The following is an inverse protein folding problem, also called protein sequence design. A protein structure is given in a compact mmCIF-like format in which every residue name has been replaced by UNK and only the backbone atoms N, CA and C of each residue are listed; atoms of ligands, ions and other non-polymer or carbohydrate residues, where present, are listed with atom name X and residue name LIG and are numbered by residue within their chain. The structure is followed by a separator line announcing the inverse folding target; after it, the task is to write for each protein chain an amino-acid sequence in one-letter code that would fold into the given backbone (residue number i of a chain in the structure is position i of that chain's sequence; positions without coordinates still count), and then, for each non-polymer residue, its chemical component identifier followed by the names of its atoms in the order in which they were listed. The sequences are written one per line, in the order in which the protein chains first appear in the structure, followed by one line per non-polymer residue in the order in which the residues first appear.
data_IF_584327772381
#
_entry.id   IF_584327772381
#
_cell.length_a   1.000
_cell.length_b   1.000
_cell.length_c   1.000
_cell.angle_alpha   90.00
_cell.angle_beta   90.00
_cell.angle_gamma   90.00
#
_symmetry.space_group_name_H-M   'P 1'
#
loop_
_entity.id
_entity.type
_entity.pdbx_description
1 polymer ?
#
# COMPACT_ATOMS: atom_id res chain seq x y z
N UNK A 1 13.19 14.67 -38.61
CA UNK A 1 13.71 13.57 -38.22
C UNK A 1 12.00 13.61 -37.43
N UNK A 2 11.72 12.33 -38.70
CA UNK A 2 10.13 11.97 -38.09
C UNK A 2 10.28 11.17 -36.89
N UNK A 3 9.56 11.39 -36.07
CA UNK A 3 9.65 10.52 -34.58
C UNK A 3 9.07 9.52 -34.75
N UNK A 4 9.66 8.21 -34.66
CA UNK A 4 8.96 6.79 -34.97
C UNK A 4 8.04 6.39 -34.38
N UNK A 5 7.08 5.96 -34.73
CA UNK A 5 5.54 5.68 -33.90
C UNK A 5 5.73 4.65 -33.26
N UNK A 6 5.58 4.65 -32.42
CA UNK A 6 5.41 4.08 -31.26
C UNK A 6 4.76 2.42 -31.83
N UNK A 7 5.08 1.43 -32.09
CA UNK A 7 4.36 0.14 -32.20
C UNK A 7 3.11 -0.30 -31.49
N UNK A 8 1.97 -0.45 -32.22
CA UNK A 8 0.98 -0.61 -32.08
C UNK A 8 0.54 -2.19 -31.77
N UNK A 9 -0.57 -2.71 -31.06
CA UNK A 9 -1.04 -4.16 -30.77
C UNK A 9 -1.34 -4.42 -32.30
N UNK A 10 -1.77 -3.45 -33.29
CA UNK A 10 -2.12 -4.14 -34.56
C UNK A 10 -0.72 -4.04 -35.46
N UNK A 11 0.33 -3.74 -34.79
CA UNK A 11 1.40 -3.95 -35.74
C UNK A 11 2.09 -5.39 -35.15
N UNK A 12 1.77 -5.40 -33.63
CA UNK A 12 2.30 -6.90 -33.68
C UNK A 12 0.83 -8.10 -33.73
N UNK A 13 -0.06 -7.68 -33.88
CA UNK A 13 -0.95 -9.06 -34.70
C UNK A 13 -0.46 -8.96 -36.10
N UNK A 14 -0.19 -8.29 -36.99
CA UNK A 14 0.13 -8.30 -38.60
C UNK A 14 1.54 -8.96 -38.36
N UNK A 15 2.44 -8.90 -37.72
CA UNK A 15 3.71 -9.09 -37.12
C UNK A 15 3.40 -11.00 -37.25
N UNK A 16 2.58 -11.09 -36.02
CA UNK A 16 2.73 -12.34 -35.54
C UNK A 16 1.57 -13.31 -36.49
N UNK A 17 0.91 -12.90 -37.15
CA UNK A 17 0.18 -13.23 -38.29
C UNK A 17 -1.54 -13.83 -37.65
N UNK A 18 -1.57 -12.81 -36.45
CA UNK A 18 -3.09 -13.26 -36.04
C UNK A 18 -3.96 -11.96 -35.57
N UNK A 19 -4.99 -12.12 -35.34
CA UNK A 19 -5.60 -10.95 -34.89
C UNK A 19 -5.15 -10.09 -33.16
N UNK A 20 -5.69 -8.94 -33.37
CA UNK A 20 -5.52 -8.03 -32.29
C UNK A 20 -6.22 -8.76 -31.13
N UNK A 21 -7.56 -9.66 -31.21
CA UNK A 21 -7.68 -9.65 -29.41
C UNK A 21 -6.64 -11.14 -29.68
N UNK A 22 -6.41 -11.88 -30.25
CA UNK A 22 -4.99 -12.95 -29.71
C UNK A 22 -3.96 -12.43 -29.01
N UNK A 23 -3.36 -11.18 -29.94
CA UNK A 23 -2.62 -10.08 -29.23
C UNK A 23 -2.74 -10.17 -27.66
N UNK A 24 -4.23 -9.58 -27.66
CA UNK A 24 -4.52 -8.94 -26.23
C UNK A 24 -4.31 -10.31 -25.17
N UNK A 25 -5.43 -11.49 -25.73
CA UNK A 25 -5.21 -12.38 -24.74
C UNK A 25 -3.50 -12.83 -24.04
N UNK A 26 -2.88 -13.35 -25.15
CA UNK A 26 -1.28 -13.60 -25.35
C UNK A 26 -0.63 -13.00 -24.17
N UNK A 27 -0.51 -11.67 -24.36
CA UNK A 27 0.26 -10.35 -23.85
C UNK A 27 -0.28 -10.08 -22.02
N UNK A 28 -2.25 -10.11 -22.08
CA UNK A 28 -2.67 -10.40 -20.54
C UNK A 28 -2.51 -11.79 -20.27
N UNK A 29 -1.71 -12.08 -20.53
CA UNK A 29 -1.63 -13.99 -19.75
C UNK A 29 -3.11 -15.04 -19.77
N UNK A 30 -4.28 -14.36 -20.60
CA UNK A 30 -5.25 -15.18 -20.58
C UNK A 30 -5.50 -16.26 -21.51
N UNK A 31 -4.66 -16.67 -22.30
CA UNK A 31 -4.18 -17.18 -23.82
C UNK A 31 -4.32 -18.83 -23.43
N UNK A 32 -3.89 -19.31 -22.13
CA UNK A 32 -4.23 -20.79 -22.09
C UNK A 32 -5.72 -21.33 -22.44
N UNK A 33 -6.30 -21.88 -23.34
CA UNK A 33 -7.42 -22.75 -23.73
C UNK A 33 -7.82 -21.94 -25.04
N UNK A 34 -7.36 -21.01 -25.20
CA UNK A 34 -7.95 -20.02 -26.72
C UNK A 34 -6.83 -19.87 -27.56
N UNK A 35 -5.88 -19.77 -27.08
CA UNK A 35 -4.87 -19.99 -28.21
C UNK A 35 -3.59 -20.82 -28.01
N UNK A 36 -2.78 -21.56 -29.04
CA UNK A 36 -2.05 -22.50 -28.91
C UNK A 36 -0.93 -21.82 -28.60
N UNK A 37 -0.01 -22.11 -28.16
CA UNK A 37 0.73 -22.31 -27.49
C UNK A 37 2.42 -21.80 -28.25
N UNK A 38 2.70 -22.93 -29.73
CA UNK A 38 3.07 -22.18 -30.79
C UNK A 38 2.24 -20.69 -30.85
N UNK A 39 1.28 -20.85 -31.15
CA UNK A 39 0.72 -18.68 -31.29
C UNK A 39 1.39 -18.03 -30.39
N UNK A 40 0.67 -18.18 -29.13
CA UNK A 40 1.49 -17.63 -28.09
C UNK A 40 2.73 -17.22 -28.11
N UNK A 41 3.70 -17.81 -28.60
CA UNK A 41 5.00 -17.70 -28.74
C UNK A 41 5.32 -16.75 -29.88
N UNK A 42 4.83 -17.09 -30.81
CA UNK A 42 5.12 -16.05 -32.00
C UNK A 42 4.48 -14.70 -31.71
N UNK A 43 3.34 -14.49 -30.92
CA UNK A 43 2.55 -13.33 -30.29
C UNK A 43 4.29 -12.99 -29.24
N UNK A 44 4.60 -13.32 -28.13
CA UNK A 44 5.32 -12.96 -27.43
C UNK A 44 6.77 -12.68 -28.32
N UNK A 45 7.28 -13.02 -28.92
CA UNK A 45 8.30 -12.93 -30.08
C UNK A 45 8.15 -11.52 -30.94
N UNK A 46 7.31 -11.47 -31.40
CA UNK A 46 6.92 -10.05 -32.46
C UNK A 46 6.31 -9.07 -31.70
N UNK A 47 6.28 -9.06 -30.52
CA UNK A 47 6.50 -7.99 -29.06
C UNK A 47 7.71 -7.66 -29.08
N UNK A 48 8.11 -8.90 -28.37
CA UNK A 48 10.13 -8.34 -28.72
C UNK A 48 10.38 -7.76 -29.55
N UNK A 49 10.65 -7.96 -30.84
CA UNK A 49 10.91 -7.67 -31.72
C UNK A 49 10.85 -6.12 -32.10
N UNK A 50 9.51 -6.01 -32.30
CA UNK A 50 8.76 -4.44 -32.54
C UNK A 50 9.12 -4.06 -31.07
N UNK A 51 9.47 -3.96 -29.96
CA UNK A 51 9.62 -3.43 -28.64
C UNK A 51 7.96 -3.12 -28.06
N UNK A 52 7.38 -3.85 -28.46
CA UNK A 52 6.04 -2.99 -28.10
C UNK A 52 5.31 -3.69 -26.68
N UNK A 53 5.42 -2.63 -25.81
CA UNK A 53 4.75 -2.59 -24.54
C UNK A 53 3.43 -2.49 -24.30
N UNK A 54 2.48 -3.59 -23.74
CA UNK A 54 1.18 -2.95 -24.07
C UNK A 54 0.96 -1.94 -23.14
N UNK A 55 0.16 -1.10 -23.55
CA UNK A 55 -0.20 0.32 -22.63
C UNK A 55 -1.30 0.08 -21.62
N UNK A 56 -0.47 0.21 -20.82
CA UNK A 56 -1.11 -0.35 -19.06
C UNK A 56 -2.62 0.89 -19.48
N UNK A 57 -1.81 2.36 -19.35
CA UNK A 57 -2.88 3.76 -18.88
C UNK A 57 -4.22 3.30 -20.45
N UNK A 58 -3.94 2.87 -21.49
CA UNK A 58 -5.46 2.53 -22.11
C UNK A 58 -5.92 1.27 -21.89
N UNK A 59 -5.69 -0.06 -21.22
CA UNK A 59 -5.83 -0.86 -20.64
C UNK A 59 -6.75 -0.34 -19.85
N UNK A 60 -6.36 0.65 -18.30
CA UNK A 60 -6.80 0.98 -17.49
C UNK A 60 -7.87 1.99 -17.43
N UNK A 61 -7.83 2.79 -18.51
CA UNK A 61 -8.66 3.62 -18.95
C UNK A 61 -10.48 3.00 -19.43
N UNK A 62 -10.27 1.97 -19.91
CA UNK A 62 -10.84 1.31 -21.03
C UNK A 62 -11.69 0.14 -19.54
N UNK A 63 -10.96 -0.24 -18.53
CA UNK A 63 -11.27 -0.96 -17.45
C UNK A 63 -11.84 -0.23 -16.02
N UNK A 64 -12.01 1.08 -16.09
CA UNK A 64 -12.00 1.74 -15.14
C UNK A 64 -10.66 1.53 -13.83
N UNK A 65 -9.92 1.02 -13.59
CA UNK A 65 -9.14 0.42 -13.07
C UNK A 65 -7.59 0.38 -12.89
N UNK A 66 -6.69 0.77 -12.19
CA UNK A 66 -5.36 0.69 -12.60
C UNK A 66 -4.53 -0.15 -11.92
N UNK A 67 -5.12 -1.22 -10.90
CA UNK A 67 -4.70 -1.91 -10.25
C UNK A 67 -3.98 -1.36 -9.10
N UNK A 68 -3.75 -0.33 -8.86
CA UNK A 68 -2.27 0.35 -7.48
C UNK A 68 -3.27 0.76 -6.20
N UNK A 69 -2.24 0.40 -5.78
CA UNK A 69 -2.48 0.82 -3.90
C UNK A 69 -1.67 2.01 -3.98
N UNK A 70 -2.27 3.24 -2.97
CA UNK A 70 -1.00 3.83 -2.52
C UNK A 70 -0.67 3.56 -0.56
N UNK A 71 0.48 3.17 -0.31
CA UNK A 71 0.65 3.37 1.01
C UNK A 71 1.19 4.15 1.73
N UNK A 72 0.30 5.01 2.43
CA UNK A 72 0.87 6.28 3.30
C UNK A 72 1.82 5.45 4.49
N UNK A 73 3.03 6.44 4.13
CA UNK A 73 3.57 6.15 5.37
C UNK A 73 4.22 7.44 6.30
N UNK A 74 4.68 7.17 7.81
CA UNK A 74 5.04 8.78 7.94
C UNK A 74 6.69 9.38 7.95
N UNK A 75 7.30 7.95 7.68
CA UNK A 75 8.81 7.98 7.29
C UNK A 75 9.56 6.46 6.67
N UNK A 76 10.88 6.83 6.15
CA UNK A 76 10.94 5.53 5.57
C UNK A 76 12.32 4.90 6.53
N UNK A 77 12.90 5.83 7.41
CA UNK A 77 14.05 5.70 8.31
C UNK A 77 13.63 4.58 9.41
N UNK A 78 12.08 4.01 9.82
CA UNK A 78 12.23 3.07 10.26
C UNK A 78 11.32 1.94 9.40
N UNK A 79 12.53 0.77 9.79
CA UNK A 79 12.48 -0.70 9.15
C UNK A 79 10.48 -1.35 9.65
N UNK A 80 9.46 -0.99 10.44
CA UNK A 80 8.74 -1.41 10.57
C UNK A 80 7.72 -1.08 9.35
N UNK A 81 8.13 -0.05 8.89
CA UNK A 81 6.92 0.45 7.42
C UNK A 81 7.86 0.10 6.08
N UNK A 82 8.93 -0.36 6.13
CA UNK A 82 9.65 -0.80 4.65
C UNK A 82 9.20 -2.37 5.19
N UNK A 83 9.03 -3.31 6.47
CA UNK A 83 8.59 -4.65 6.42
C UNK A 83 6.62 -4.62 5.65
N UNK A 84 5.92 -3.34 6.35
CA UNK A 84 4.27 -3.24 6.12
C UNK A 84 4.51 -3.32 4.96
N UNK A 85 5.19 -2.26 4.04
CA UNK A 85 5.14 -2.43 2.47
C UNK A 85 5.46 -3.73 1.47
N UNK A 86 6.61 -4.36 1.89
CA UNK A 86 7.04 -6.06 1.61
C UNK A 86 5.57 -6.69 1.77
N UNK A 87 5.13 -6.79 2.57
CA UNK A 87 4.26 -7.57 2.95
C UNK A 87 2.48 -7.17 2.38
N UNK A 88 2.58 -6.06 2.14
CA UNK A 88 1.39 -5.24 1.67
C UNK A 88 1.65 -5.15 -0.11
N UNK A 89 2.97 -5.53 -0.67
CA UNK A 89 3.38 -5.64 -1.86
C UNK A 89 3.39 -7.18 -2.60
N UNK A 90 3.68 -7.70 -1.22
CA UNK A 90 3.89 -9.40 -1.54
C UNK A 90 1.83 -9.99 -2.15
N UNK A 91 0.88 -9.61 -1.18
CA UNK A 91 -0.04 -9.90 -1.14
C UNK A 91 -0.80 -8.74 -1.92
N UNK A 92 -0.54 -7.61 -2.81
CA UNK A 92 -1.18 -7.14 -3.68
C UNK A 92 -0.59 -7.77 -5.27
N UNK A 93 0.61 -8.21 -5.31
CA UNK A 93 1.06 -8.85 -6.00
C UNK A 93 0.33 -10.14 -6.76
N UNK A 94 0.01 -11.01 -5.72
CA UNK A 94 -0.93 -12.51 -5.30
C UNK A 94 -2.21 -11.61 -6.23
N UNK A 95 -2.76 -10.95 -6.14
CA UNK A 95 -4.05 -10.34 -6.82
C UNK A 95 -3.84 -9.19 -7.55
N UNK A 96 -2.78 -9.27 -8.43
CA UNK A 96 -2.23 -8.34 -9.39
C UNK A 96 -2.41 -7.04 -9.34
N UNK A 97 -2.13 -6.45 -8.43
CA UNK A 97 -2.22 -5.34 -7.52
C UNK A 97 -0.91 -4.83 -7.79
N UNK A 98 0.00 -2.95 -7.78
CA UNK A 98 0.87 -3.05 -7.35
C UNK A 98 0.70 -1.80 -6.09
N UNK A 99 1.81 -1.68 -5.66
CA UNK A 99 1.84 -0.40 -3.84
C UNK A 99 2.65 0.52 -4.58
N UNK A 100 2.30 1.48 -4.76
CA UNK A 100 3.00 2.45 -4.32
C UNK A 100 3.60 3.07 -3.29
N UNK A 101 4.58 3.56 -2.84
CA UNK A 101 4.88 3.85 -1.38
C UNK A 101 5.19 5.78 -1.30
N UNK A 102 4.54 6.13 -0.94
CA UNK A 102 4.57 7.44 0.14
C UNK A 102 4.61 7.44 1.15
N UNK A 103 6.04 8.03 1.93
CA UNK A 103 6.07 8.80 2.47
C UNK A 103 5.82 10.28 2.43
N UNK A 104 4.98 10.44 4.02
CA UNK A 104 4.49 11.88 4.32
C UNK A 104 5.57 13.20 4.50
N UNK A 105 5.83 13.71 3.98
CA UNK A 105 7.07 14.97 4.85
C UNK A 105 6.38 15.19 5.90
N UNK A 106 7.55 15.03 6.75
CA UNK A 106 7.33 15.48 8.43
C UNK A 106 7.02 16.48 8.34
N UNK A 107 5.68 17.25 9.02
CA UNK A 107 5.67 18.80 9.89
C UNK A 107 5.71 20.04 9.24
N UNK A 108 5.63 20.23 7.92
CA UNK A 108 5.83 21.08 7.33
C UNK A 108 4.82 21.76 6.38
N UNK A 109 3.89 21.96 6.81
CA UNK A 109 2.25 22.26 5.72
C UNK A 109 1.47 21.32 4.89
N UNK A 110 0.49 21.82 3.88
CA UNK A 110 -0.20 20.93 3.43
C UNK A 110 0.80 20.16 2.33
N UNK A 111 0.31 18.86 2.73
CA UNK A 111 1.30 17.79 1.42
C UNK A 111 1.11 18.05 0.19
N UNK A 112 1.85 18.79 -0.46
CA UNK A 112 1.73 18.92 -2.33
C UNK A 112 1.41 17.54 -2.91
N UNK A 113 0.36 17.27 -3.41
CA UNK A 113 -0.42 15.79 -3.93
C UNK A 113 0.49 15.43 -5.22
N UNK A 114 1.49 14.57 -4.82
CA UNK A 114 2.39 14.06 -5.82
C UNK A 114 1.72 13.67 -7.30
N UNK A 115 0.19 13.29 -7.08
CA UNK A 115 -0.50 13.04 -8.32
C UNK A 115 -1.11 14.32 -8.75
N UNK A 116 -0.91 15.36 -8.44
CA UNK A 116 -1.85 16.61 -8.89
C UNK A 116 -1.57 16.43 -10.29
N UNK A 117 -0.54 16.58 -10.89
CA UNK A 117 -0.55 16.59 -12.31
C UNK A 117 -0.88 15.04 -13.34
N UNK A 118 -0.94 14.52 -12.48
CA UNK A 118 -1.57 13.05 -13.13
C UNK A 118 -2.25 12.60 -12.03
N UNK A 119 -3.61 12.61 -12.13
CA UNK A 119 -4.59 12.60 -11.42
C UNK A 119 -4.68 10.91 -11.85
N UNK A 120 -4.15 10.31 -10.84
CA UNK A 120 -3.64 8.51 -11.31
C UNK A 120 -5.02 7.75 -10.56
N UNK A 121 -5.19 7.22 -11.32
CA UNK A 121 -4.72 5.83 -11.24
C UNK A 121 -4.47 5.34 -10.15
N UNK A 122 -5.34 5.23 -8.68
CA UNK A 122 -5.53 4.52 -7.30
C UNK A 122 -6.66 3.94 -7.29
N UNK A 123 -6.74 2.67 -7.24
CA UNK A 123 -8.01 2.31 -6.56
C UNK A 123 -8.24 1.87 -5.57
N UNK A 124 -7.15 2.42 -4.67
CA UNK A 124 -7.04 2.40 -2.77
C UNK A 124 -6.34 2.66 -2.13
N UNK A 125 -6.03 3.36 -0.67
CA UNK A 125 -5.20 4.06 -0.13
C UNK A 125 -5.22 3.10 1.44
N UNK A 126 -3.58 2.73 1.66
CA UNK A 126 -3.41 1.90 2.88
C UNK A 126 -2.99 3.08 3.38
N UNK A 127 -2.76 3.51 4.89
CA UNK A 127 -2.06 4.31 5.60
C UNK A 127 -2.25 4.42 6.93
N UNK A 128 -0.66 5.03 7.59
CA UNK A 128 -0.65 4.96 8.66
C UNK A 128 -1.26 6.16 9.29
N UNK A 129 -1.75 5.68 10.81
CA UNK A 129 -2.34 6.76 11.16
C UNK A 129 -1.77 8.36 11.65
N UNK A 130 -0.42 7.94 11.64
CA UNK A 130 0.62 9.00 11.84
C UNK A 130 0.90 9.85 11.23
N UNK A 131 0.51 9.12 9.60
CA UNK A 131 0.62 10.06 8.18
C UNK A 131 -0.65 10.67 7.50
N UNK A 132 -1.62 10.45 8.66
CA UNK A 132 -3.18 10.54 8.06
C UNK A 132 -3.79 12.02 7.74
N UNK A 133 -2.42 13.16 8.24
CA UNK A 133 -3.06 14.29 7.84
C UNK A 133 -2.26 14.72 6.16
N UNK A 134 -1.49 13.79 5.36
CA UNK A 134 -0.88 13.64 4.31
C UNK A 134 -2.42 13.14 3.02
N UNK A 135 -3.58 12.57 3.65
CA UNK A 135 -4.75 12.28 3.22
C UNK A 135 -5.71 13.24 2.90
N UNK A 136 -5.30 14.18 3.26
CA UNK A 136 -6.19 15.92 2.84
C UNK A 136 -5.55 16.18 1.30
N UNK A 137 -4.14 16.31 1.28
CA UNK A 137 -3.10 16.78 -0.29
C UNK A 137 -3.41 15.73 -1.15
N UNK A 138 -3.54 14.23 -0.48
CA UNK A 138 -3.63 13.33 -1.58
C UNK A 138 -5.05 13.06 -2.49
N UNK A 139 -5.91 14.21 -2.21
CA UNK A 139 -7.20 13.66 -2.68
C UNK A 139 -8.09 12.26 -2.32
N UNK A 140 -7.65 11.59 -1.65
CA UNK A 140 -7.79 10.63 -1.30
C UNK A 140 -9.65 10.09 -0.63
N UNK A 141 -10.53 10.92 -0.78
CA UNK A 141 -11.30 11.15 -0.29
C UNK A 141 -12.68 10.55 -0.55
N UNK A 142 -12.38 9.81 -1.65
CA UNK A 142 -12.99 9.13 -2.62
C UNK A 142 -12.77 7.72 -3.06
N UNK A 143 -11.81 7.36 -2.25
CA UNK A 143 -11.02 6.22 -2.50
C UNK A 143 -11.45 5.07 -1.34
N UNK A 144 -11.15 4.04 -1.75
CA UNK A 144 -11.42 2.95 -0.29
C UNK A 144 -9.97 3.06 0.47
N UNK A 145 -10.54 3.33 1.89
CA UNK A 145 -9.26 3.88 2.71
C UNK A 145 -9.18 2.41 4.06
N UNK A 146 -7.95 1.84 4.13
CA UNK A 146 -7.93 1.18 4.81
C UNK A 146 -6.44 1.59 6.04
N UNK A 147 -6.74 2.00 7.52
CA UNK A 147 -5.73 2.61 7.98
C UNK A 147 -4.86 1.70 8.78
N UNK A 148 -3.87 1.97 9.14
CA UNK A 148 -3.01 0.96 9.89
C UNK A 148 -3.12 1.56 11.24
N UNK A 149 -2.86 0.95 12.39
CA UNK A 149 -2.70 1.41 13.71
C UNK A 149 -3.91 2.52 13.78
N UNK A 150 -4.65 2.63 13.92
CA UNK A 150 -5.57 4.38 13.99
C UNK A 150 -7.17 3.33 15.05
N UNK A 151 -7.59 3.87 15.69
CA UNK A 151 -8.66 4.08 16.34
C UNK A 151 -9.85 3.11 15.46
N UNK A 152 -10.44 2.36 15.55
CA UNK A 152 -11.10 1.61 14.81
C UNK A 152 -12.86 1.98 14.98
N UNK A 153 -13.07 3.27 16.22
CA UNK A 153 -14.17 3.64 16.18
C UNK A 153 -14.39 4.97 15.87
N UNK A 154 -13.20 5.62 15.48
CA UNK A 154 -12.92 7.23 15.27
C UNK A 154 -12.48 7.45 13.88
N UNK A 155 -11.90 6.51 13.08
CA UNK A 155 -10.65 6.52 12.18
C UNK A 155 -11.31 6.73 11.18
N UNK A 156 -10.25 7.64 10.19
CA UNK A 156 -11.62 8.26 8.89
C UNK A 156 -11.33 6.84 7.88
N UNK A 157 -11.32 5.62 8.26
CA UNK A 157 -10.74 4.64 7.01
C UNK A 157 -12.44 3.70 6.98
N UNK A 158 -12.32 2.82 5.77
CA UNK A 158 -13.40 2.47 5.87
C UNK A 158 -12.93 0.76 6.50
N UNK A 159 -11.79 0.58 6.96
CA UNK A 159 -11.34 -0.83 7.69
C UNK A 159 -10.30 0.01 8.48
N UNK A 160 -9.98 -0.77 9.40
CA UNK A 160 -8.32 -0.72 10.55
C UNK A 160 -7.69 -2.00 10.23
N UNK A 161 -6.60 -2.08 10.13
CA UNK A 161 -6.00 -3.00 10.47
C UNK A 161 -4.55 -2.57 11.63
N UNK A 162 -4.73 -3.05 12.83
CA UNK A 162 -4.46 -3.03 14.15
C UNK A 162 -3.21 -3.90 14.58
N UNK A 163 -2.15 -3.33 15.42
CA UNK A 163 -1.73 -4.01 15.71
C UNK A 163 -2.12 -4.73 17.63
N UNK A 164 -1.78 -6.09 17.68
CA UNK A 164 -2.42 -6.02 19.62
C UNK A 164 -1.52 -5.02 20.55
N UNK A 165 -1.50 -3.79 20.33
CA UNK A 165 -0.57 -2.86 20.79
C UNK A 165 -1.03 -3.24 22.30
N UNK A 166 -2.14 -3.01 23.05
CA UNK A 166 -2.35 -3.11 24.33
C UNK A 166 -1.79 -4.58 25.05
N UNK A 167 -2.15 -5.39 24.38
CA UNK A 167 -1.47 -6.75 24.59
C UNK A 167 -0.17 -6.93 24.88
N UNK A 168 0.80 -6.48 23.61
CA UNK A 168 2.29 -6.33 24.13
C UNK A 168 2.83 -5.21 25.30
N UNK A 169 1.78 -4.13 25.37
CA UNK A 169 2.06 -3.49 26.39
C UNK A 169 2.31 -4.08 27.98
N UNK A 170 0.54 -4.87 27.88
CA UNK A 170 0.74 -5.84 29.12
C UNK A 170 1.79 -7.08 29.42
N UNK A 171 1.71 -7.20 28.56
CA UNK A 171 2.68 -8.48 28.32
C UNK A 171 4.18 -7.82 29.26
N UNK A 172 4.81 -6.36 28.52
CA UNK A 172 5.98 -6.30 29.08
C UNK A 172 5.65 -6.23 30.89
N UNK A 173 5.04 -4.79 30.94
CA UNK A 173 4.53 -4.49 32.39
C UNK A 173 4.04 -5.57 33.24
N UNK A 174 3.47 -6.30 33.00
CA UNK A 174 3.66 -8.00 33.65
C UNK A 174 4.85 -8.52 33.98
N UNK A 175 5.51 -8.46 32.81
CA UNK A 175 7.15 -9.26 33.17
C UNK A 175 7.80 -8.12 34.10
N UNK A 176 8.01 -6.93 34.16
CA UNK A 176 8.43 -5.88 35.18
C UNK A 176 8.00 -5.90 36.21
N UNK A 177 6.70 -6.00 36.23
CA UNK A 177 5.85 -6.05 37.84
C UNK A 177 6.20 -7.56 38.42
N UNK A 178 6.06 -8.39 37.63
CA UNK A 178 6.54 -10.12 38.19
C UNK A 178 8.04 -10.37 38.47
N UNK A 179 8.74 -9.26 38.59
CA UNK A 179 10.34 -9.85 38.52
C UNK A 179 10.35 -8.26 40.05
N UNK A 180 9.27 -7.91 40.71
CA UNK A 180 9.20 -7.23 41.79
C UNK A 180 9.26 -5.51 41.25
N UNK A 181 9.72 -5.11 40.38
CA UNK A 181 9.42 -3.72 40.45
C UNK A 181 8.42 -3.16 40.38
N UNK A 182 8.17 -1.82 41.19
CA UNK A 182 7.35 -0.85 41.77
C UNK A 182 7.40 0.06 41.88
N UNK A 183 8.02 0.40 40.19
CA UNK A 183 8.64 2.55 40.48
C UNK A 183 8.82 1.78 38.71
N UNK A 184 7.82 2.43 38.04
CA UNK A 184 7.76 2.30 36.41
C UNK A 184 7.85 3.62 35.74
N UNK A 185 8.81 3.99 35.02
CA UNK A 185 8.75 5.21 34.24
C UNK A 185 8.65 5.00 33.10
N UNK A 186 7.22 5.69 31.96
CA UNK A 186 6.96 5.41 30.70
C UNK A 186 7.51 6.59 29.77
N UNK A 187 8.59 6.45 28.67
CA UNK A 187 8.76 7.45 27.92
C UNK A 187 8.40 7.35 26.30
N UNK A 188 7.34 8.11 25.80
CA UNK A 188 7.26 7.99 25.17
C UNK A 188 7.88 9.38 23.65
N UNK A 189 6.85 9.40 22.91
CA UNK A 189 7.45 10.29 21.87
C UNK A 189 5.88 11.22 22.10
N UNK A 190 6.04 12.36 21.88
CA UNK A 190 5.41 13.54 22.28
C UNK A 190 4.38 13.84 20.82
N UNK A 191 3.46 12.40 20.21
CA UNK A 191 2.59 12.39 18.52
C UNK A 191 1.73 12.00 19.15
N UNK A 192 0.70 12.89 18.59
CA UNK A 192 -0.87 12.56 18.57
C UNK A 192 -1.18 11.64 17.78
N UNK A 193 -1.15 10.44 18.60
CA UNK A 193 -1.30 8.88 17.82
C UNK A 193 -1.90 7.77 18.90
N UNK A 194 -3.23 7.78 18.37
CA UNK A 194 -4.03 6.05 19.09
C UNK A 194 -3.47 5.54 19.41
N UNK A 195 -1.89 4.98 18.56
CA UNK A 195 -1.12 3.99 19.22
C UNK A 195 -0.53 3.93 20.35
N UNK A 196 -0.07 5.28 20.68
CA UNK A 196 0.67 5.68 21.96
C UNK A 196 -0.41 6.02 23.08
N UNK A 197 -1.32 6.44 22.98
CA UNK A 197 -2.54 6.36 24.01
C UNK A 197 -2.54 5.28 24.33
N UNK A 198 -2.85 3.89 23.24
CA UNK A 198 -3.32 2.39 23.46
C UNK A 198 -2.21 2.20 24.64
N UNK A 199 -1.05 2.41 23.99
CA UNK A 199 0.09 2.03 25.23
C UNK A 199 0.08 2.54 26.53
N UNK A 200 -0.26 4.02 26.78
CA UNK A 200 0.14 4.56 27.89
C UNK A 200 -1.24 4.09 28.79
N UNK A 201 -2.45 3.36 28.52
CA UNK A 201 -3.58 3.12 28.71
C UNK A 201 -3.20 1.45 29.49
N UNK A 202 -2.78 0.88 28.39
CA UNK A 202 -2.50 -0.40 28.65
C UNK A 202 -1.46 -0.05 30.20
N UNK A 203 -0.41 0.40 30.02
CA UNK A 203 0.74 0.27 30.75
C UNK A 203 0.24 0.67 32.22
N UNK A 204 -0.73 2.06 32.14
CA UNK A 204 -1.33 2.13 33.74
C UNK A 204 -2.27 1.68 34.04
N UNK A 205 -2.93 0.90 33.59
CA UNK A 205 -3.84 -0.09 34.10
C UNK A 205 -3.51 -1.23 34.91
N UNK A 206 -2.07 -1.49 34.25
CA UNK A 206 -1.42 -2.75 34.37
C UNK A 206 -0.51 -2.53 35.92
N UNK A 207 -0.24 -1.11 36.05
CA UNK A 207 0.33 -0.64 37.32
C UNK A 207 -0.83 -0.26 37.90
N UNK A 208 -1.59 0.16 38.19
CA UNK A 208 -2.83 0.23 39.11
C UNK A 208 -3.35 -0.95 39.88
N UNK A 209 -3.14 -1.93 38.97
CA UNK A 209 -3.72 -3.13 39.46
C UNK A 209 -2.60 -3.80 40.39
N UNK A 210 -1.33 -3.75 40.61
CA UNK A 210 -0.16 -4.02 41.49
C UNK A 210 -0.31 -3.08 42.76
N UNK A 211 -0.59 -3.74 43.75
CA UNK A 211 -0.35 -2.70 45.07
C UNK A 211 0.95 -2.17 45.62
N UNK A 212 0.93 -0.77 45.51
CA UNK A 212 2.48 -0.22 45.79
C UNK A 212 2.72 0.23 44.53
N UNK A 213 2.67 -0.47 43.39
CA UNK A 213 2.92 0.04 42.21
C UNK A 213 2.76 1.45 41.64
N UNK A 214 3.82 2.41 41.20
CA UNK A 214 3.34 3.26 40.92
C UNK A 214 4.02 3.73 39.33
N UNK A 215 3.53 4.34 38.15
CA UNK A 215 4.21 4.93 37.02
C UNK A 215 4.35 6.40 37.14
#
# INVERSE_FOLDING_TARGET
MSAASRPTSKDVARAAGVSQAAVSLVLGGKWPGRVSAATAERVREAARTLGYRPNLAARDLRTGRTRTALLVVPTLTNEFFARVHEGAAAVAAAHGFGVLLYPSPEGTGPATDPFASAPAALDGVLASSMAAQALSGIGAGTLPLVMLDSDPATGPGTATVNLAIADGMRQAAGHLLGLGHRRLAHLAADVDSWTFEVRAAALAGSVAAVPGARL
#
